data_IF_725504774375
#
_entry.id   IF_725504774375
#
_cell.length_a   1.000
_cell.length_b   1.000
_cell.length_c   1.000
_cell.angle_alpha   90.00
_cell.angle_beta   90.00
_cell.angle_gamma   90.00
#
_symmetry.space_group_name_H-M   'P 1'
#
loop_
_entity.id
_entity.type
_entity.pdbx_description
1 polymer ?
#
# COMPACT_ATOMS: atom_id res chain seq x y z
N UNK A 1 15.93 5.42 6.98
CA UNK A 1 15.36 4.23 7.71
C UNK A 1 15.84 3.58 9.05
N UNK A 2 17.06 3.18 9.04
CA UNK A 2 18.05 3.31 10.64
C UNK A 2 17.98 4.82 11.62
N UNK A 3 18.53 5.62 10.90
CA UNK A 3 18.21 6.90 11.70
C UNK A 3 16.86 7.24 12.22
N UNK A 4 15.58 6.80 11.56
CA UNK A 4 14.78 7.34 11.85
C UNK A 4 14.46 6.36 12.56
N UNK A 5 14.70 5.08 12.86
CA UNK A 5 14.75 4.20 14.03
C UNK A 5 14.97 4.33 14.98
N UNK A 6 16.39 5.19 14.86
CA UNK A 6 17.11 5.52 16.15
C UNK A 6 16.55 6.54 16.87
N UNK A 7 16.23 7.94 16.07
CA UNK A 7 15.20 8.71 17.02
C UNK A 7 13.67 8.58 17.33
N UNK A 8 13.30 7.70 16.58
CA UNK A 8 12.46 7.08 17.32
C UNK A 8 12.26 6.48 18.77
N UNK A 9 13.57 5.43 18.67
CA UNK A 9 13.89 5.12 19.86
C UNK A 9 14.22 5.94 21.31
N UNK A 10 14.65 6.91 20.97
CA UNK A 10 14.98 8.21 21.42
C UNK A 10 14.27 8.94 22.28
N UNK A 11 12.90 8.69 21.25
CA UNK A 11 11.96 10.01 21.81
C UNK A 11 10.88 9.15 22.75
N UNK A 12 10.92 10.03 23.87
CA UNK A 12 10.18 8.98 25.07
C UNK A 12 8.63 9.21 25.09
N UNK A 13 7.94 10.20 23.68
CA UNK A 13 6.62 9.84 23.16
C UNK A 13 6.29 8.19 22.49
N UNK A 14 7.30 7.91 22.03
CA UNK A 14 7.16 6.46 21.24
C UNK A 14 7.28 5.40 22.10
N UNK A 15 6.07 4.65 22.55
CA UNK A 15 5.80 3.62 22.91
C UNK A 15 6.37 2.51 22.44
N UNK A 16 6.39 2.19 20.91
CA UNK A 16 6.51 1.01 20.30
C UNK A 16 6.93 1.71 18.53
N UNK A 17 7.65 0.54 18.16
CA UNK A 17 8.61 0.99 16.68
C UNK A 17 8.06 0.06 15.99
N UNK A 18 7.35 0.65 15.01
CA UNK A 18 6.68 -0.41 13.71
C UNK A 18 7.64 0.05 12.28
N UNK A 19 8.38 -1.01 11.89
CA UNK A 19 9.20 -0.86 10.87
C UNK A 19 8.25 -2.14 9.91
N UNK A 20 7.99 -1.34 8.60
CA UNK A 20 7.15 -1.60 7.32
C UNK A 20 7.99 -1.72 6.15
N UNK A 21 8.26 -2.58 5.55
CA UNK A 21 9.11 -2.37 3.89
C UNK A 21 8.76 -3.36 3.21
N UNK A 22 8.47 -3.22 1.92
CA UNK A 22 8.87 -3.87 1.21
C UNK A 22 10.02 -4.77 0.95
N UNK A 23 9.66 -6.06 0.10
CA UNK A 23 11.03 -7.42 0.69
C UNK A 23 12.29 -6.14 0.05
N UNK A 24 13.42 -6.38 1.24
CA UNK A 24 14.37 -6.01 0.88
C UNK A 24 15.81 -7.02 1.00
N UNK A 25 17.11 -6.88 0.08
CA UNK A 25 18.18 -7.93 0.30
C UNK A 25 17.88 -8.55 1.86
N UNK A 26 18.32 -9.81 1.84
CA UNK A 26 18.66 -10.22 3.22
C UNK A 26 20.31 -9.61 4.31
N UNK A 27 20.99 -9.18 2.99
CA UNK A 27 21.84 -8.57 3.73
C UNK A 27 21.38 -7.18 4.18
N UNK A 28 20.64 -6.42 3.54
CA UNK A 28 19.89 -5.35 4.27
C UNK A 28 19.01 -5.56 5.38
N UNK A 29 18.52 -6.85 5.58
CA UNK A 29 17.58 -7.29 7.03
C UNK A 29 17.94 -7.53 8.13
N UNK A 30 19.68 -7.87 7.46
CA UNK A 30 20.28 -8.50 8.95
C UNK A 30 20.87 -7.05 9.22
N UNK A 31 21.55 -6.17 8.34
CA UNK A 31 21.62 -5.15 9.14
C UNK A 31 20.42 -4.01 9.81
N UNK A 32 19.48 -4.49 9.27
CA UNK A 32 18.08 -3.63 9.93
C UNK A 32 17.70 -4.15 11.65
N UNK A 33 17.72 -5.67 11.04
CA UNK A 33 17.69 -6.60 12.37
C UNK A 33 18.63 -6.32 13.34
N UNK A 34 19.81 -6.15 13.40
CA UNK A 34 21.51 -5.87 14.10
C UNK A 34 20.85 -4.62 14.96
N UNK A 35 20.33 -3.86 14.11
CA UNK A 35 20.10 -2.35 15.05
C UNK A 35 18.16 -2.69 15.76
N UNK A 36 17.92 -3.39 14.93
CA UNK A 36 16.45 -3.87 16.43
C UNK A 36 16.08 -4.07 17.36
N UNK A 37 17.39 -5.24 17.39
CA UNK A 37 17.49 -5.92 18.46
C UNK A 37 18.65 -5.30 19.52
N UNK A 38 19.28 -4.14 19.44
CA UNK A 38 19.60 -3.29 20.43
C UNK A 38 18.94 -2.13 20.73
N UNK A 39 17.83 -1.70 20.71
CA UNK A 39 16.64 -0.93 20.80
C UNK A 39 15.86 -1.71 22.27
N UNK A 40 15.41 -0.43 23.25
CA UNK A 40 14.65 -0.71 24.52
C UNK A 40 13.34 -0.87 24.44
N UNK A 41 13.06 -0.66 23.41
CA UNK A 41 11.26 -0.14 23.15
C UNK A 41 10.77 -1.08 22.14
N UNK A 42 9.70 -2.02 22.19
CA UNK A 42 9.00 -3.14 21.27
C UNK A 42 8.95 -2.63 20.18
N UNK A 43 9.29 -3.95 18.92
CA UNK A 43 9.19 -3.38 18.15
C UNK A 43 8.15 -4.85 17.58
N UNK A 44 7.44 -3.93 16.64
CA UNK A 44 6.55 -4.76 15.10
C UNK A 44 7.30 -4.72 14.14
N UNK A 45 7.84 -5.72 13.33
CA UNK A 45 8.20 -5.92 11.85
C UNK A 45 7.82 -6.31 10.71
N UNK A 46 7.32 -5.65 9.73
CA UNK A 46 6.38 -6.19 8.21
C UNK A 46 7.58 -6.30 7.56
N UNK A 47 8.06 -7.29 6.96
CA UNK A 47 8.61 -7.32 5.62
C UNK A 47 7.68 -8.08 4.66
N UNK A 48 7.45 -7.49 3.93
CA UNK A 48 5.87 -7.09 3.19
C UNK A 48 6.34 -8.51 1.87
N UNK A 49 5.63 -9.56 2.12
CA UNK A 49 6.15 -10.80 1.20
C UNK A 49 6.48 -12.14 1.60
N UNK A 50 7.36 -12.13 2.91
CA UNK A 50 8.07 -12.75 3.79
C UNK A 50 6.89 -13.71 4.63
N UNK A 51 7.30 -14.68 4.78
CA UNK A 51 6.38 -15.78 5.37
C UNK A 51 7.04 -15.59 6.68
N UNK A 52 7.07 -15.25 7.93
CA UNK A 52 7.79 -15.16 9.21
C UNK A 52 7.73 -16.52 9.90
N UNK A 53 8.72 -17.21 10.01
CA UNK A 53 8.95 -18.71 10.74
C UNK A 53 9.10 -18.59 11.97
N UNK A 54 9.15 -17.05 12.99
CA UNK A 54 9.93 -16.89 13.89
C UNK A 54 9.44 -15.67 14.80
N UNK A 55 9.59 -15.20 15.74
CA UNK A 55 9.11 -14.04 16.26
C UNK A 55 10.51 -14.13 17.41
N UNK A 56 10.73 -12.82 18.40
CA UNK A 56 11.46 -12.52 19.34
C UNK A 56 11.02 -11.97 20.61
N UNK A 57 11.59 -11.84 21.66
CA UNK A 57 10.77 -11.61 22.95
C UNK A 57 10.67 -10.05 23.09
N UNK A 58 11.53 -9.09 22.39
CA UNK A 58 11.29 -7.68 22.07
C UNK A 58 11.06 -6.83 20.49
N UNK A 59 10.86 -8.27 19.65
CA UNK A 59 10.36 -7.99 18.12
C UNK A 59 9.34 -8.62 17.58
N UNK A 60 8.77 -8.24 17.52
CA UNK A 60 7.31 -9.26 16.56
C UNK A 60 7.34 -8.91 15.29
N UNK A 61 7.56 -10.04 14.58
CA UNK A 61 7.41 -10.54 13.08
C UNK A 61 6.16 -10.60 12.65
N UNK A 62 5.60 -9.19 11.80
CA UNK A 62 3.70 -9.54 11.79
C UNK A 62 4.18 -10.60 10.01
N UNK A 63 3.15 -10.65 9.84
CA UNK A 63 2.78 -11.22 8.34
C UNK A 63 1.53 -10.20 7.34
N UNK A 64 0.93 -9.62 8.02
CA UNK A 64 0.02 -8.85 7.38
C UNK A 64 0.23 -7.56 8.12
N UNK A 65 -0.67 -6.34 6.56
CA UNK A 65 -0.55 -5.18 7.51
C UNK A 65 -1.79 -5.16 8.76
N UNK A 66 -2.97 -5.61 8.67
CA UNK A 66 -3.79 -6.00 9.35
C UNK A 66 -3.02 -6.30 10.96
N UNK A 67 -2.34 -7.30 10.99
CA UNK A 67 -1.57 -8.17 12.14
C UNK A 67 -0.86 -7.19 12.80
N UNK A 68 -0.21 -6.34 11.44
CA UNK A 68 1.21 -4.92 12.33
C UNK A 68 0.76 -3.97 12.93
N UNK A 69 -0.76 -3.63 12.83
CA UNK A 69 -1.11 -2.58 13.55
C UNK A 69 -1.86 -3.26 14.66
N UNK A 70 -2.49 -4.42 14.60
CA UNK A 70 -2.76 -4.60 15.75
C UNK A 70 -1.89 -5.43 16.81
N UNK A 71 -0.83 -5.95 16.31
CA UNK A 71 0.72 -6.38 16.98
C UNK A 71 1.03 -5.31 17.81
N UNK A 72 1.21 -3.54 17.63
CA UNK A 72 1.41 -2.67 17.62
C UNK A 72 0.69 -2.04 18.41
N UNK A 73 -0.42 -2.09 18.73
CA UNK A 73 -1.39 -1.37 19.57
C UNK A 73 -1.48 -2.39 20.80
N UNK A 74 -1.07 -3.74 20.69
CA UNK A 74 -0.93 -4.57 22.08
C UNK A 74 0.31 -4.37 22.59
N UNK A 75 1.66 -4.44 22.24
CA UNK A 75 2.80 -4.26 21.72
C UNK A 75 2.41 -2.78 23.14
N UNK A 76 2.16 -1.62 22.44
CA UNK A 76 2.16 -0.62 23.26
C UNK A 76 1.65 -0.23 24.74
N UNK A 77 0.86 -1.40 25.02
CA UNK A 77 0.16 -1.70 25.85
C UNK A 77 1.02 -2.21 27.19
N UNK A 78 1.95 -2.91 26.34
CA UNK A 78 2.49 -4.07 27.35
C UNK A 78 1.85 -5.64 27.14
N UNK A 79 0.81 -5.68 26.49
CA UNK A 79 0.25 -6.82 25.81
C UNK A 79 0.62 -8.07 24.91
N UNK A 80 0.79 -8.99 25.11
CA UNK A 80 0.63 -10.25 24.02
C UNK A 80 0.12 -10.32 23.11
N UNK A 81 0.88 -10.24 21.77
CA UNK A 81 0.26 -10.02 20.68
C UNK A 81 -0.42 -11.33 20.60
N UNK A 82 -1.62 -10.99 19.93
CA UNK A 82 -2.49 -12.01 19.71
C UNK A 82 -3.60 -11.69 18.29
N UNK A 83 -3.09 -12.37 17.53
CA UNK A 83 -4.13 -12.11 16.20
C UNK A 83 -5.16 -13.19 15.84
N UNK A 84 -6.39 -12.74 15.00
CA UNK A 84 -7.15 -13.96 14.61
C UNK A 84 -7.70 -12.89 13.22
N UNK A 85 -7.22 -13.41 11.84
CA UNK A 85 -7.81 -13.05 10.45
C UNK A 85 -9.35 -13.05 10.42
N UNK A 86 -10.20 -11.78 9.93
CA UNK A 86 -11.50 -12.24 10.09
C UNK A 86 -12.02 -12.40 8.31
N UNK A 87 -12.78 -12.56 8.19
CA UNK A 87 -13.62 -12.52 7.11
C UNK A 87 -15.02 -12.07 7.01
N UNK A 88 -15.73 -11.90 5.85
CA UNK A 88 -16.86 -11.36 6.17
C UNK A 88 -18.16 -12.39 5.46
N UNK A 89 -18.26 -13.03 6.79
CA UNK A 89 -19.48 -14.54 6.38
C UNK A 89 -20.28 -13.85 6.04
N UNK A 90 -21.05 -13.21 6.16
CA UNK A 90 -22.17 -13.13 5.59
C UNK A 90 -21.88 -12.39 3.94
N UNK A 91 -21.47 -12.75 2.84
CA UNK A 91 -21.32 -12.38 1.77
C UNK A 91 -21.08 -13.92 1.47
N UNK A 92 -22.05 -14.47 0.42
CA UNK A 92 -22.04 -15.70 -0.72
C UNK A 92 -22.15 -15.28 -1.79
N UNK A 93 -22.12 -15.88 -3.20
CA UNK A 93 -22.41 -15.32 -4.13
C UNK A 93 -22.45 -16.93 -4.55
N UNK A 94 -23.13 -17.44 -5.86
CA UNK A 94 -23.10 -18.72 -6.98
C UNK A 94 -21.87 -18.18 -7.91
N UNK A 95 -21.01 -18.59 -8.09
CA UNK A 95 -20.38 -18.79 -9.44
C UNK A 95 -20.24 -19.99 -10.20
N UNK A 96 -20.23 -20.22 -11.36
CA UNK A 96 -20.43 -21.07 -12.35
C UNK A 96 -19.34 -21.43 -12.33
N UNK A 97 -19.34 -22.44 -13.15
CA UNK A 97 -17.24 -23.29 -12.63
C UNK A 97 -16.52 -22.63 -13.87
N UNK A 98 -16.45 -21.80 -14.54
CA UNK A 98 -15.76 -21.03 -15.28
C UNK A 98 -15.07 -19.87 -14.00
N UNK A 99 -16.11 -19.55 -12.78
CA UNK A 99 -15.50 -18.28 -12.23
C UNK A 99 -14.53 -17.93 -11.10
N UNK A 100 -14.05 -18.88 -11.33
CA UNK A 100 -12.53 -18.85 -10.35
C UNK A 100 -11.92 -17.61 -10.03
N UNK A 101 -11.53 -17.00 -10.88
CA UNK A 101 -10.78 -15.43 -10.73
C UNK A 101 -10.84 -14.48 -9.54
N UNK A 102 -9.74 -14.07 -9.17
CA UNK A 102 -9.90 -12.32 -8.71
C UNK A 102 -9.17 -11.81 -9.78
N UNK A 103 -9.35 -10.54 -9.57
CA UNK A 103 -8.80 -9.57 -9.94
C UNK A 103 -8.52 -8.16 -9.32
N UNK A 104 -7.58 -7.95 -9.10
CA UNK A 104 -7.36 -6.40 -8.35
C UNK A 104 -7.01 -6.01 -9.00
N UNK A 105 -7.26 -3.83 -8.87
CA UNK A 105 -7.16 -2.96 -9.63
C UNK A 105 -7.18 -2.23 -8.17
N UNK A 106 -5.70 -2.48 -7.66
CA UNK A 106 -5.32 -1.25 -6.91
C UNK A 106 -4.71 0.18 -7.24
N UNK A 107 -4.53 1.07 -6.32
CA UNK A 107 -4.19 2.50 -6.44
C UNK A 107 -2.99 1.83 -5.44
N UNK A 108 -2.51 1.68 -4.27
CA UNK A 108 -2.01 1.76 -3.71
C UNK A 108 -0.88 0.06 -3.75
N UNK A 109 0.12 0.33 -3.78
CA UNK A 109 1.27 -0.95 -4.56
C UNK A 109 1.46 -1.79 -3.16
N UNK A 110 1.21 -1.13 -2.30
CA UNK A 110 1.74 -2.08 -0.79
C UNK A 110 0.55 -3.10 -1.10
N UNK A 111 -0.79 -1.90 -1.03
CA UNK A 111 -1.68 -3.01 -0.78
C UNK A 111 -1.88 -4.41 -1.90
N UNK A 112 -1.66 -3.84 -3.06
CA UNK A 112 -1.57 -5.18 -4.05
C UNK A 112 -0.36 -5.97 -3.79
N UNK A 113 0.69 -5.68 -3.07
CA UNK A 113 2.12 -6.56 -2.66
C UNK A 113 0.94 -7.26 -1.93
N UNK A 114 0.69 -7.44 -0.99
CA UNK A 114 -0.07 -8.09 0.39
C UNK A 114 -1.11 -8.79 -0.36
N UNK A 115 -1.72 -8.51 -1.07
CA UNK A 115 -3.06 -9.44 -2.03
C UNK A 115 -2.27 -10.24 -2.81
N UNK A 116 -1.50 -10.26 -3.27
CA UNK A 116 -0.60 -10.89 -4.35
C UNK A 116 -0.17 -11.86 -2.96
N UNK A 117 0.48 -11.73 -2.51
CA UNK A 117 1.21 -12.46 -1.18
C UNK A 117 0.13 -13.40 -0.99
N UNK A 118 -1.24 -13.08 -0.40
CA UNK A 118 -2.11 -13.80 0.20
C UNK A 118 -2.52 -14.92 -0.75
N UNK A 119 -3.19 -14.74 -1.67
CA UNK A 119 -2.89 -15.38 -2.98
C UNK A 119 -2.35 -16.06 -3.53
N UNK A 120 -1.36 -16.18 -4.05
CA UNK A 120 0.18 -17.17 -4.05
C UNK A 120 0.07 -17.92 -2.89
N UNK A 121 0.06 -17.36 -1.24
CA UNK A 121 0.04 -18.39 -0.25
C UNK A 121 -1.52 -19.38 0.05
N UNK A 122 -2.43 -19.06 -0.31
CA UNK A 122 -3.64 -19.65 -0.35
C UNK A 122 -3.46 -20.94 -1.62
N UNK A 123 -3.71 -20.05 -2.79
CA UNK A 123 -3.69 -21.20 -3.87
C UNK A 123 -2.33 -22.60 -4.18
N UNK A 124 -0.97 -21.67 -3.94
CA UNK A 124 0.14 -22.30 -4.16
C UNK A 124 0.45 -21.67 -5.91
N UNK A 125 -0.33 -20.75 -6.96
CA UNK A 125 0.16 -20.59 -7.91
C UNK A 125 1.31 -20.11 -8.18
N UNK A 126 1.99 -20.36 -8.76
CA UNK A 126 3.46 -19.33 -9.28
C UNK A 126 2.52 -18.54 -10.32
N UNK A 127 3.71 -16.69 -10.06
CA UNK A 127 3.35 -16.12 -10.42
C UNK A 127 4.14 -16.55 -12.29
N UNK A 128 3.14 -15.81 -12.92
CA UNK A 128 4.15 -15.42 -14.36
C UNK A 128 4.91 -14.18 -14.69
N UNK A 129 6.05 -13.97 -15.25
CA UNK A 129 7.19 -12.94 -15.63
C UNK A 129 6.72 -12.66 -16.58
N UNK A 130 5.30 -11.27 -15.55
CA UNK A 130 4.57 -9.97 -16.38
C UNK A 130 4.66 -8.80 -16.06
N UNK A 131 5.55 -8.11 -16.17
CA UNK A 131 5.99 -6.73 -15.24
C UNK A 131 4.93 -5.95 -14.83
N UNK A 132 3.41 -6.27 -15.92
CA UNK A 132 2.50 -5.53 -16.16
C UNK A 132 1.12 -5.75 -14.87
N UNK A 133 1.78 -6.69 -14.16
CA UNK A 133 1.18 -7.49 -12.55
C UNK A 133 1.84 -7.65 -11.42
N UNK A 134 1.74 -7.64 -10.42
CA UNK A 134 1.74 -7.82 -8.70
C UNK A 134 2.12 -9.23 -8.72
N UNK A 135 0.79 -9.72 -9.19
CA UNK A 135 0.97 -11.22 -9.25
C UNK A 135 -0.13 -11.43 -10.71
N UNK A 136 0.54 -12.90 -11.24
CA UNK A 136 -0.59 -12.91 -12.57
C UNK A 136 -0.06 -14.71 -12.52
N UNK A 137 -1.62 -15.34 -12.08
CA UNK A 137 -1.41 -16.69 -12.08
C UNK A 137 -2.37 -16.90 -13.12
N UNK A 138 -2.44 -18.77 -13.29
CA UNK A 138 -3.45 -18.85 -14.72
C UNK A 138 -4.82 -18.31 -14.07
N UNK A 139 -5.54 -18.14 -12.89
CA UNK A 139 -7.00 -17.77 -12.55
C UNK A 139 -7.22 -16.49 -11.94
N UNK A 140 -5.58 -15.57 -11.31
CA UNK A 140 -5.67 -14.66 -10.62
C UNK A 140 -4.64 -13.67 -11.03
N UNK A 141 -5.43 -12.07 -11.08
CA UNK A 141 -4.65 -11.15 -11.68
C UNK A 141 -4.25 -9.65 -10.64
N UNK A 142 -3.21 -9.33 -9.99
CA UNK A 142 -2.94 -8.08 -9.46
C UNK A 142 -2.31 -7.37 -9.83
N UNK A 143 -3.12 -6.08 -10.24
CA UNK A 143 -2.51 -5.02 -10.86
C UNK A 143 -2.21 -3.94 -10.13
N UNK A 144 -0.92 -3.42 -9.48
CA UNK A 144 -0.67 -1.69 -9.08
C UNK A 144 -0.70 -1.00 -9.90
N UNK A 145 -2.13 0.00 -10.56
CA UNK A 145 -1.97 1.08 -11.04
C UNK A 145 -1.53 2.24 -10.94
N UNK A 146 -0.74 2.28 -9.88
CA UNK A 146 0.51 3.34 -9.54
C UNK A 146 1.69 2.97 -9.89
N UNK A 147 1.64 1.90 -10.49
CA UNK A 147 3.01 1.47 -10.64
C UNK A 147 3.77 2.41 -11.80
N UNK A 148 4.91 2.81 -12.63
CA UNK A 148 5.33 3.67 -13.39
C UNK A 148 5.42 3.49 -14.76
N UNK A 149 4.46 1.76 -14.77
CA UNK A 149 3.97 1.19 -16.30
C UNK A 149 3.17 2.31 -16.66
N UNK A 150 2.02 2.16 -15.23
CA UNK A 150 0.53 2.28 -15.73
C UNK A 150 0.62 4.31 -15.46
N UNK A 151 1.54 4.99 -14.88
CA UNK A 151 1.22 6.20 -14.42
C UNK A 151 2.28 6.76 -15.55
N UNK A 152 3.26 6.85 -16.63
CA UNK A 152 3.77 7.48 -17.72
C UNK A 152 2.72 8.30 -18.67
N UNK A 153 3.17 9.35 -18.01
CA UNK A 153 2.05 10.66 -18.61
C UNK A 153 0.53 10.61 -18.50
N UNK A 154 0.42 10.34 -17.37
CA UNK A 154 -0.82 9.91 -16.81
C UNK A 154 -0.72 10.67 -15.57
N UNK A 155 -1.69 10.92 -14.44
CA UNK A 155 -1.44 11.31 -12.49
C UNK A 155 -1.82 9.94 -12.32
N UNK A 156 -1.73 9.45 -11.14
CA UNK A 156 -1.20 8.58 -10.46
C UNK A 156 -3.00 7.94 -10.24
N UNK A 157 -3.19 6.72 -9.91
CA UNK A 157 -4.60 6.83 -9.79
C UNK A 157 -5.38 7.16 -8.62
N UNK A 158 -4.76 7.31 -7.30
CA UNK A 158 -5.01 7.62 -6.21
C UNK A 158 -5.97 9.30 -6.46
N UNK A 159 -5.00 10.00 -7.71
CA UNK A 159 -5.34 11.36 -7.86
C UNK A 159 -6.76 11.45 -9.48
N UNK A 160 -6.13 10.36 -10.02
CA UNK A 160 -6.80 10.41 -11.24
C UNK A 160 -7.49 9.06 -11.43
N UNK A 161 -8.98 9.14 -11.73
CA UNK A 161 -9.78 7.31 -11.29
C UNK A 161 -9.55 6.66 -12.84
N UNK A 162 -9.34 7.12 -14.04
CA UNK A 162 -9.12 7.03 -15.44
C UNK A 162 -8.87 5.75 -15.47
N UNK A 163 -7.53 5.20 -15.53
CA UNK A 163 -6.88 4.10 -15.39
C UNK A 163 -7.90 3.12 -14.54
N UNK A 164 -8.37 2.97 -13.78
CA UNK A 164 -9.08 2.20 -12.36
C UNK A 164 -10.27 1.85 -13.14
N UNK A 165 -11.33 3.41 -13.75
CA UNK A 165 -12.24 3.17 -14.44
C UNK A 165 -12.05 2.29 -15.71
N UNK A 166 -11.12 2.49 -16.47
CA UNK A 166 -10.58 1.46 -17.67
C UNK A 166 -10.24 -0.09 -18.12
N UNK A 167 -9.73 -0.21 -16.22
CA UNK A 167 -9.73 -1.66 -15.71
C UNK A 167 -10.52 -2.48 -15.29
N UNK A 168 -11.86 -1.87 -14.94
CA UNK A 168 -13.38 -1.91 -14.14
C UNK A 168 -14.18 -2.15 -15.85
N UNK A 169 -13.94 -1.49 -17.02
CA UNK A 169 -14.75 -1.77 -18.25
C UNK A 169 -13.79 -2.77 -18.86
N UNK A 170 -12.71 -2.88 -19.32
CA UNK A 170 -12.06 -3.90 -19.79
C UNK A 170 -12.43 -5.50 -18.75
N UNK A 171 -12.32 -5.63 -17.81
CA UNK A 171 -12.97 -6.60 -17.02
C UNK A 171 -14.58 -7.40 -16.87
N UNK A 172 -15.40 -5.88 -17.34
CA UNK A 172 -16.91 -6.85 -17.73
C UNK A 172 -16.55 -7.75 -19.12
N UNK A 173 -15.75 -8.17 -19.60
CA UNK A 173 -15.71 -9.44 -20.53
C UNK A 173 -15.12 -10.39 -20.20
N UNK A 174 -14.50 -10.34 -18.88
CA UNK A 174 -13.26 -11.59 -18.56
C UNK A 174 -14.74 -12.45 -18.00
N UNK A 175 -15.05 -13.65 -18.56
CA UNK A 175 -15.81 -14.77 -17.96
C UNK A 175 -15.71 -15.67 -16.78
N UNK A 176 -14.47 -15.51 -16.21
CA UNK A 176 -13.44 -16.00 -15.14
C UNK A 176 -13.99 -15.48 -14.23
N UNK A 177 -14.29 -14.23 -14.02
CA UNK A 177 -13.65 -13.31 -12.53
C UNK A 177 -15.09 -13.73 -11.71
N UNK A 178 -14.72 -13.93 -11.01
CA UNK A 178 -16.01 -13.91 -9.39
C UNK A 178 -15.65 -13.17 -8.60
N UNK A 179 -14.77 -12.75 -8.64
CA UNK A 179 -14.39 -11.43 -7.30
C UNK A 179 -13.13 -10.49 -8.03
N UNK A 180 -13.76 -9.10 -7.44
CA UNK A 180 -13.21 -7.56 -7.75
C UNK A 180 -12.48 -7.43 -6.63
N UNK A 181 -11.15 -7.01 -6.33
CA UNK A 181 -10.78 -6.48 -5.31
C UNK A 181 -10.64 -5.23 -5.80
N UNK A 182 -10.82 -4.12 -4.74
CA UNK A 182 -10.77 -2.70 -4.79
C UNK A 182 -9.81 -1.56 -3.44
N UNK A 183 -9.04 -0.99 -3.88
CA UNK A 183 -8.77 0.23 -2.46
C UNK A 183 -9.46 1.36 -3.24
N UNK A 184 -9.95 2.11 -1.92
CA UNK A 184 -9.81 3.48 -2.07
C UNK A 184 -9.24 4.12 -0.87
N UNK A 185 -8.06 4.97 -0.89
CA UNK A 185 -6.62 5.42 -0.52
C UNK A 185 -7.45 7.13 0.00
N UNK A 186 -7.48 7.53 0.76
CA UNK A 186 -7.82 8.98 1.59
C UNK A 186 -6.35 9.25 2.21
N UNK A 187 -6.49 10.89 2.43
CA UNK A 187 -5.32 11.62 2.75
C UNK A 187 -5.48 12.79 1.59
N UNK A 188 -4.49 14.00 1.85
CA UNK A 188 -4.01 14.74 1.20
C UNK A 188 -3.32 14.54 -0.10
N UNK A 189 -3.42 15.41 -0.83
CA UNK A 189 -3.03 14.57 -2.37
C UNK A 189 -3.73 13.85 -3.17
N UNK A 190 -4.42 12.69 -2.15
CA UNK A 190 -5.33 11.87 -3.17
C UNK A 190 -6.75 12.67 -3.96
N UNK A 191 -7.46 11.93 -4.47
CA UNK A 191 -8.38 12.89 -4.86
C UNK A 191 -9.57 12.93 -4.17
N UNK A 192 -10.49 14.12 -3.95
CA UNK A 192 -11.41 14.70 -2.77
C UNK A 192 -12.42 13.87 -3.04
N UNK A 193 -13.26 12.91 -3.98
CA UNK A 193 -14.13 11.90 -4.01
C UNK A 193 -14.12 10.96 -4.74
N UNK A 194 -12.94 9.87 -4.72
CA UNK A 194 -12.41 8.79 -5.30
C UNK A 194 -14.01 7.64 -5.37
N UNK A 195 -14.53 7.71 -4.49
CA UNK A 195 -15.83 6.77 -4.20
C UNK A 195 -16.84 6.96 -5.31
N UNK A 196 -17.13 8.55 -5.39
CA UNK A 196 -18.33 8.92 -6.36
C UNK A 196 -17.40 8.87 -8.01
N UNK A 197 -16.52 8.49 -7.92
CA UNK A 197 -16.21 8.50 -9.55
C UNK A 197 -16.01 6.75 -9.95
N UNK A 198 -15.75 5.98 -8.79
CA UNK A 198 -15.51 4.97 -9.01
C UNK A 198 -16.90 3.88 -9.09
N UNK A 199 -17.48 4.37 -8.26
CA UNK A 199 -19.33 4.11 -7.56
C UNK A 199 -20.21 3.64 -9.42
N UNK A 200 -20.14 4.54 -10.54
CA UNK A 200 -20.76 4.39 -11.82
C UNK A 200 -20.26 2.48 -12.30
N UNK A 201 -18.92 3.06 -12.31
CA UNK A 201 -18.36 1.98 -12.90
C UNK A 201 -18.37 0.42 -12.18
N UNK A 202 -18.44 1.08 -11.35
CA UNK A 202 -19.09 -0.82 -10.59
C UNK A 202 -20.50 -0.99 -10.74
N UNK A 203 -21.12 -0.36 -10.52
CA UNK A 203 -22.76 -0.24 -10.83
C UNK A 203 -22.76 -0.94 -12.37
N UNK A 204 -22.16 -0.02 -13.14
CA UNK A 204 -21.64 -0.81 -14.46
C UNK A 204 -21.40 -2.02 -15.24
N UNK A 205 -20.17 -2.19 -14.39
CA UNK A 205 -19.62 -3.53 -14.33
C UNK A 205 -20.50 -4.78 -13.73
N UNK A 206 -21.02 -4.73 -12.48
CA UNK A 206 -21.93 -5.29 -11.72
C UNK A 206 -23.09 -6.00 -12.66
N UNK A 207 -23.59 -4.33 -13.33
CA UNK A 207 -25.05 -4.81 -14.23
C UNK A 207 -24.80 -5.80 -15.95
N UNK A 208 -22.98 -5.29 -15.73
CA UNK A 208 -22.83 -6.04 -17.55
C UNK A 208 -22.36 -7.45 -17.22
N UNK A 209 -22.07 -7.64 -15.77
CA UNK A 209 -22.33 -9.56 -15.43
C UNK A 209 -23.59 -10.06 -15.14
N UNK A 210 -24.33 -9.62 -14.34
CA UNK A 210 -25.68 -10.10 -14.26
C UNK A 210 -26.11 -9.91 -15.38
N UNK A 211 -25.92 -9.31 -16.63
CA UNK A 211 -27.05 -9.07 -17.91
C UNK A 211 -26.31 -10.40 -19.04
N UNK A 212 -24.94 -10.88 -18.71
CA UNK A 212 -24.44 -11.99 -18.86
C UNK A 212 -24.73 -13.58 -18.20
N UNK A 213 -25.44 -13.25 -17.33
CA UNK A 213 -25.79 -14.39 -16.27
C UNK A 213 -25.43 -14.76 -15.11
N UNK A 214 -23.90 -13.75 -14.80
CA UNK A 214 -22.89 -14.25 -14.38
C UNK A 214 -23.10 -13.38 -12.84
N UNK A 215 -22.45 -14.03 -11.76
CA UNK A 215 -22.93 -13.14 -10.70
C UNK A 215 -20.89 -12.94 -9.87
N UNK A 216 -21.04 -11.87 -9.77
CA UNK A 216 -19.72 -11.22 -9.21
C UNK A 216 -19.88 -10.62 -8.15
N UNK A 217 -18.70 -10.75 -7.11
CA UNK A 217 -18.36 -9.87 -5.97
C UNK A 217 -17.47 -9.01 -6.25
N UNK A 218 -17.76 -7.33 -6.13
CA UNK A 218 -16.88 -6.59 -5.91
C UNK A 218 -16.56 -6.32 -3.99
N UNK A 219 -15.22 -6.45 -3.87
CA UNK A 219 -15.17 -6.19 -1.93
C UNK A 219 -14.02 -4.81 -2.81
N UNK A 220 -14.64 -3.87 -1.52
CA UNK A 220 -13.48 -2.54 -1.36
C UNK A 220 -12.84 -2.37 -0.19
N UNK A 221 -11.93 -2.11 0.20
CA UNK A 221 -11.47 -1.56 1.58
C UNK A 221 -11.01 0.05 1.23
N UNK A 222 -11.61 0.75 2.24
CA UNK A 222 -11.30 2.52 2.26
C UNK A 222 -10.27 2.42 3.34
N UNK A 223 -8.71 3.01 2.88
CA UNK A 223 -8.25 3.25 4.06
C UNK A 223 -7.75 4.51 4.15
N UNK A 224 -8.16 5.34 5.30
CA UNK A 224 -7.99 6.45 5.96
C UNK A 224 -8.26 6.55 7.23
N UNK A 225 -9.04 7.53 7.31
CA UNK A 225 -9.25 7.94 9.24
C UNK A 225 -10.26 9.05 9.25
N UNK A 226 -11.32 9.31 9.94
CA UNK A 226 -12.50 9.79 9.92
C UNK A 226 -11.74 11.65 9.94
N UNK A 227 -10.85 11.61 9.88
CA UNK A 227 -10.11 13.44 10.37
C UNK A 227 -9.83 13.27 8.02
N UNK A 228 -9.47 12.34 7.37
CA UNK A 228 -9.20 13.01 6.38
C UNK A 228 -10.36 13.95 5.76
N UNK A 229 -10.53 14.45 4.69
CA UNK A 229 -11.01 15.64 4.22
C UNK A 229 -12.00 14.62 3.42
N UNK A 230 -11.89 13.30 2.84
CA UNK A 230 -13.05 13.27 1.79
C UNK A 230 -13.94 12.36 3.00
N UNK A 231 -13.42 12.33 4.13
CA UNK A 231 -15.10 11.86 4.86
C UNK A 231 -14.69 10.20 4.49
N UNK A 232 -13.83 9.66 5.50
CA UNK A 232 -13.88 8.03 5.95
C UNK A 232 -15.27 7.15 5.70
N UNK A 233 -16.33 7.76 6.46
CA UNK A 233 -17.36 7.02 6.12
C UNK A 233 -18.59 7.37 4.94
N UNK A 234 -18.37 8.60 4.57
CA UNK A 234 -19.06 8.84 3.36
C UNK A 234 -18.45 8.26 2.20
N UNK A 235 -17.30 7.81 1.81
CA UNK A 235 -16.62 7.28 0.66
C UNK A 235 -16.77 5.49 0.87
N UNK A 236 -16.98 5.22 2.18
CA UNK A 236 -17.75 3.60 2.39
C UNK A 236 -18.79 3.61 1.69
N UNK A 237 -19.94 4.35 2.31
CA UNK A 237 -21.74 4.25 2.06
C UNK A 237 -21.36 4.61 0.42
N UNK A 238 -20.47 5.42 -0.31
CA UNK A 238 -20.61 5.46 -1.50
C UNK A 238 -20.42 4.53 -2.39
N UNK A 239 -19.56 4.00 -1.69
CA UNK A 239 -18.80 2.00 -2.49
C UNK A 239 -20.45 0.89 -2.45
N UNK A 240 -20.63 0.97 -1.02
CA UNK A 240 -22.01 0.50 -0.50
C UNK A 240 -23.04 0.71 -1.54
N UNK A 241 -23.58 1.51 -1.81
CA UNK A 241 -24.35 1.86 -2.59
C UNK A 241 -24.20 1.51 -3.88
N UNK A 242 -23.15 1.66 -4.85
CA UNK A 242 -22.91 1.31 -6.02
C UNK A 242 -22.90 -0.49 -6.04
N UNK A 243 -22.81 -0.77 -4.75
CA UNK A 243 -23.15 -2.80 -4.45
C UNK A 243 -21.70 -3.06 -4.39
N UNK A 244 -20.61 -2.65 -4.07
CA UNK A 244 -19.82 -3.01 -3.29
C UNK A 244 -19.54 -3.39 -1.75
N UNK A 245 -19.05 -4.52 -1.33
CA UNK A 245 -19.01 -4.89 -0.11
C UNK A 245 -17.49 -4.43 0.50
N UNK A 246 -18.08 -3.47 1.82
CA UNK A 246 -16.94 -2.99 2.27
C UNK A 246 -16.32 -4.02 3.54
N UNK A 247 -14.73 -3.75 3.27
CA UNK A 247 -14.21 -4.68 4.17
C UNK A 247 -13.33 -3.71 4.84
N UNK A 248 -12.97 -4.03 6.01
CA UNK A 248 -12.64 -2.72 7.01
C UNK A 248 -10.61 -2.81 6.79
N UNK A 249 -9.83 -4.02 6.12
CA UNK A 249 -8.72 -4.51 5.46
C UNK A 249 -8.45 -5.21 4.71
N UNK A 250 -7.57 -4.55 4.11
CA UNK A 250 -6.72 -5.72 2.89
C UNK A 250 -6.88 -6.95 3.25
N UNK A 251 -6.21 -7.27 4.31
CA UNK A 251 -6.10 -8.28 4.66
C UNK A 251 -7.33 -9.45 4.52
N UNK A 252 -8.42 -8.67 5.63
CA UNK A 252 -9.88 -9.31 5.62
C UNK A 252 -10.53 -9.45 4.08
N UNK A 253 -10.40 -7.88 3.30
CA UNK A 253 -11.07 -8.89 1.89
C UNK A 253 -10.39 -9.20 1.04
N UNK A 254 -9.33 -9.46 1.36
CA UNK A 254 -8.34 -10.96 -0.04
C UNK A 254 -8.91 -12.08 0.45
N UNK A 255 -8.93 -12.24 2.00
CA UNK A 255 -9.50 -13.36 2.49
C UNK A 255 -10.92 -13.59 2.41
N UNK A 256 -11.62 -12.90 2.46
CA UNK A 256 -13.24 -12.89 2.41
C UNK A 256 -12.70 -13.40 0.55
N UNK A 257 -12.09 -12.81 -0.83
CA UNK A 257 -12.21 -13.12 -1.61
C UNK A 257 -12.25 -14.61 -2.20
N UNK A 258 -10.48 -15.46 -1.17
CA UNK A 258 -10.29 -16.51 -1.14
C UNK A 258 -11.64 -17.24 -0.26
N UNK A 259 -12.29 -16.94 0.76
CA UNK A 259 -13.29 -17.81 0.91
C UNK A 259 -14.45 -18.16 -0.31
N UNK A 260 -14.91 -17.07 -0.79
CA UNK A 260 -15.94 -17.10 -1.52
C UNK A 260 -15.17 -18.20 -3.04
N UNK A 261 -14.01 -17.91 -3.24
CA UNK A 261 -13.80 -19.08 -4.36
C UNK A 261 -13.41 -20.43 -4.04
N UNK A 262 -13.83 -21.05 -2.31
CA UNK A 262 -13.61 -22.25 -1.86
C UNK A 262 -11.94 -22.59 -1.74
N UNK A 263 -11.14 -21.04 -1.51
CA UNK A 263 -9.49 -21.39 -0.76
C UNK A 263 -9.65 -20.36 0.27
N UNK A 264 -8.58 -20.90 1.36
CA UNK A 264 -8.13 -20.35 2.59
C UNK A 264 -6.18 -19.84 2.47
N UNK A 265 -5.99 -19.22 3.21
CA UNK A 265 -4.81 -18.91 3.54
C UNK A 265 -4.54 -18.96 5.26
N UNK A 266 -4.03 -20.01 5.21
CA UNK A 266 -3.76 -20.14 6.82
C UNK A 266 -2.47 -18.63 7.33
N UNK A 267 -2.62 -18.48 8.57
CA UNK A 267 -1.42 -17.74 9.59
C UNK A 267 -0.52 -17.95 9.89
N UNK A 268 0.97 -17.86 9.39
CA UNK A 268 2.50 -18.58 10.03
C UNK A 268 2.50 -18.53 10.95
N UNK A 269 2.73 -20.22 11.37
CA UNK A 269 3.00 -20.32 13.32
C UNK A 269 4.63 -20.16 12.84
N UNK A 270 4.85 -19.18 14.52
CA UNK A 270 5.76 -18.59 14.79
C UNK A 270 6.46 -19.34 15.94
N UNK A 271 7.55 -19.89 16.17
CA UNK A 271 8.20 -20.29 16.89
C UNK A 271 9.39 -18.44 17.80
N UNK A 272 9.21 -18.39 19.07
CA UNK A 272 10.12 -17.79 19.67
C UNK A 272 11.16 -18.32 19.65
N UNK A 273 12.12 -17.16 18.92
CA UNK A 273 13.97 -17.53 19.12
C UNK A 273 14.19 -16.27 20.52
N UNK A 274 14.80 -16.69 20.99
CA UNK A 274 15.98 -15.54 21.89
C UNK A 274 17.46 -15.23 20.78
N UNK A 275 17.65 -14.11 20.74
CA UNK A 275 19.10 -13.33 20.20
C UNK A 275 19.51 -12.80 21.61
N UNK A 276 20.93 -12.90 20.90
CA UNK A 276 22.11 -11.95 21.68
C UNK A 276 21.37 -10.47 21.64
N UNK A 277 21.14 -9.54 22.35
CA UNK A 277 21.12 -8.07 22.29
C UNK A 277 22.66 -7.35 21.54
N UNK A 278 22.41 -6.96 20.07
CA UNK A 278 23.02 -6.19 19.84
C UNK A 278 23.51 -4.66 20.19
N UNK A 279 24.90 -4.08 19.85
CA UNK A 279 25.09 -3.10 20.72
C UNK A 279 25.74 -2.32 19.27
N UNK A 280 24.78 -1.69 19.24
CA UNK A 280 24.90 -0.43 18.04
C UNK A 280 25.03 0.52 18.51
N UNK A 281 25.31 1.35 17.82
CA UNK A 281 25.82 3.16 17.82
C UNK A 281 23.88 3.61 17.65
N UNK A 282 23.27 3.85 18.74
CA UNK A 282 21.99 4.30 18.90
C UNK A 282 21.82 6.20 18.31
N UNK A 283 23.29 6.61 18.32
CA UNK A 283 22.74 8.01 18.26
C UNK A 283 22.93 8.63 17.27
N UNK A 284 21.75 9.95 17.75
CA UNK A 284 21.07 10.53 16.39
C UNK A 284 21.55 11.49 16.10
N UNK A 285 21.74 11.36 14.72
CA UNK A 285 22.53 12.65 13.93
C UNK A 285 21.86 13.98 14.48
N UNK A 286 22.77 15.27 14.67
CA UNK A 286 22.41 16.42 14.79
C UNK A 286 21.25 17.05 14.01
N UNK A 287 21.96 16.75 12.27
CA UNK A 287 20.92 17.07 11.28
C UNK A 287 19.21 16.77 11.43
N UNK A 288 18.92 15.53 12.07
CA UNK A 288 17.80 14.80 12.27
C UNK A 288 17.42 15.38 13.78
N UNK A 289 17.58 15.60 14.54
CA UNK A 289 17.06 16.45 15.97
C UNK A 289 17.07 17.86 15.50
N UNK A 290 17.99 18.47 14.46
CA UNK A 290 17.64 19.71 14.08
C UNK A 290 16.17 20.04 13.04
N UNK A 291 16.07 18.56 12.22
CA UNK A 291 14.80 18.54 11.37
C UNK A 291 13.27 18.41 12.15
N UNK A 292 13.38 17.76 13.37
CA UNK A 292 12.43 16.80 14.42
C UNK A 292 12.58 18.31 15.69
N UNK A 293 12.85 18.83 15.89
CA UNK A 293 12.81 20.03 16.40
C UNK A 293 12.99 21.70 16.10
N UNK A 294 12.83 21.80 14.96
CA UNK A 294 12.96 22.99 14.44
C UNK A 294 11.40 23.16 13.97
N UNK A 295 11.36 24.59 13.46
CA UNK A 295 10.76 25.03 12.67
C UNK A 295 10.50 24.33 11.40
N UNK A 296 9.34 23.86 11.02
CA UNK A 296 9.23 22.97 9.61
C UNK A 296 8.79 23.91 8.49
N UNK A 297 9.92 23.76 7.37
CA UNK A 297 10.13 24.61 6.22
C UNK A 297 9.96 23.49 5.19
N UNK A 298 9.35 23.77 4.41
CA UNK A 298 9.14 22.46 2.88
C UNK A 298 9.55 23.60 1.76
N UNK A 299 10.17 22.85 0.65
CA UNK A 299 10.07 23.13 -0.33
C UNK A 299 9.56 21.95 -0.84
N UNK A 300 8.02 22.77 -1.72
CA UNK A 300 7.43 21.75 -2.75
C UNK A 300 8.04 21.52 -4.25
N UNK A 301 8.65 20.81 -5.13
CA UNK A 301 9.03 20.42 -5.62
C UNK A 301 7.71 19.64 -6.76
N UNK A 302 6.80 20.24 -7.48
CA UNK A 302 5.99 19.08 -8.61
C UNK A 302 4.74 19.66 -8.59
N UNK A 303 3.89 18.41 -8.01
CA UNK A 303 2.51 19.19 -8.11
C UNK A 303 1.92 19.88 -7.24
N UNK A 304 1.38 21.64 -7.37
CA UNK A 304 0.99 22.28 -7.13
C UNK A 304 -0.04 22.23 -5.52
N UNK A 305 -0.80 21.06 -6.54
CA UNK A 305 -1.83 20.17 -5.30
C UNK A 305 -1.27 19.60 -3.84
N UNK A 306 0.02 19.31 -3.66
CA UNK A 306 0.73 19.18 -2.74
C UNK A 306 0.73 20.04 -1.45
N UNK A 307 0.65 21.63 -1.97
CA UNK A 307 0.99 22.43 -1.46
C UNK A 307 -0.32 22.82 -0.35
N UNK A 308 -1.74 22.35 -0.49
CA UNK A 308 -2.95 22.39 0.06
C UNK A 308 -3.06 21.76 1.44
N UNK A 309 -2.39 20.64 1.63
CA UNK A 309 -1.91 20.81 2.79
C UNK A 309 -0.89 21.29 3.94
N UNK A 310 0.14 21.61 3.06
CA UNK A 310 0.99 22.90 3.98
C UNK A 310 0.14 24.08 4.60
N UNK A 311 -0.75 24.72 3.57
CA UNK A 311 -1.97 25.90 4.04
C UNK A 311 -2.34 25.65 4.92
N UNK A 312 -3.38 24.47 4.73
CA UNK A 312 -4.09 23.94 5.91
C UNK A 312 -3.40 23.46 7.22
N UNK A 313 -2.12 23.09 7.49
CA UNK A 313 -1.37 23.04 8.45
C UNK A 313 -0.89 23.99 8.85
N UNK A 314 -0.89 25.05 8.18
CA UNK A 314 -0.26 26.64 8.41
C UNK A 314 1.40 26.41 8.73
N UNK A 315 2.04 25.35 7.69
CA UNK A 315 3.62 25.11 7.81
C UNK A 315 4.50 26.06 6.23
N UNK A 316 4.93 26.56 7.02
CA UNK A 316 5.81 27.48 6.03
C UNK A 316 6.75 26.82 4.89
N UNK A 317 6.44 27.40 3.42
CA UNK A 317 6.38 26.87 1.96
C UNK A 317 6.98 27.42 1.11
N UNK A 318 7.90 26.97 0.29
CA UNK A 318 8.26 27.43 -1.05
C UNK A 318 8.09 26.54 -1.89
N UNK A 319 6.89 26.86 -3.26
CA UNK A 319 6.34 26.22 -4.51
C UNK A 319 7.50 26.44 -5.20
N UNK A 320 8.18 25.78 -5.69
CA UNK A 320 8.93 25.51 -6.72
C UNK A 320 8.53 25.45 -8.09
N UNK A 321 8.21 26.18 -8.99
CA UNK A 321 7.68 26.26 -10.17
C UNK A 321 8.91 25.22 -10.99
N UNK A 322 9.29 24.28 -10.99
CA UNK A 322 10.37 23.20 -11.92
C UNK A 322 9.59 23.47 -13.46
N UNK A 323 10.27 23.70 -14.42
CA UNK A 323 10.37 23.24 -15.75
C UNK A 323 11.89 22.57 -16.38
N UNK A 324 11.13 21.47 -17.26
CA UNK A 324 12.70 20.66 -17.73
C UNK A 324 13.23 22.02 -18.62
N UNK A 325 14.51 21.60 -18.47
CA UNK A 325 15.42 22.24 -19.18
C UNK A 325 15.23 21.95 -20.89
N UNK A 326 15.00 23.46 -21.31
CA UNK A 326 14.73 23.44 -22.67
C UNK A 326 12.91 23.08 -23.31
N UNK A 327 12.35 23.03 -22.09
CA UNK A 327 10.99 22.58 -22.61
C UNK A 327 10.95 21.11 -22.43
N UNK A 328 11.61 20.41 -22.07
CA UNK A 328 11.47 18.44 -22.49
C UNK A 328 12.05 18.41 -23.35
N UNK A 329 12.73 18.98 -24.74
CA UNK A 329 13.02 18.58 -25.63
C UNK A 329 14.56 18.48 -25.95
N UNK A 330 14.60 17.00 -25.79
CA UNK A 330 15.76 15.96 -25.82
C UNK A 330 17.09 16.89 -26.70
N UNK A 331 16.77 17.25 -27.30
CA UNK A 331 18.14 17.55 -28.66
C UNK A 331 18.31 18.92 -28.60
N UNK A 332 17.44 19.60 -27.62
CA UNK A 332 17.83 21.15 -27.05
C UNK A 332 18.69 21.11 -25.93
N UNK A 333 18.17 20.04 -25.25
CA UNK A 333 19.03 19.78 -23.88
C UNK A 333 20.73 19.28 -23.95
N UNK A 334 21.00 18.04 -25.37
CA UNK A 334 22.18 18.41 -25.33
C UNK A 334 22.87 19.29 -25.97
N UNK A 335 22.04 19.97 -26.67
CA UNK A 335 22.63 21.62 -27.31
C UNK A 335 23.37 22.35 -25.97
N UNK A 336 22.23 22.52 -25.10
CA UNK A 336 22.64 22.73 -23.80
C UNK A 336 23.55 22.57 -22.33
N UNK A 337 23.58 21.08 -22.31
CA UNK A 337 24.68 20.00 -21.72
C UNK A 337 26.05 20.26 -22.78
N UNK A 338 26.05 20.58 -24.23
CA UNK A 338 27.38 21.13 -25.05
C UNK A 338 27.67 22.31 -24.48
N UNK A 339 26.65 23.44 -24.47
CA UNK A 339 27.33 25.03 -24.51
C UNK A 339 27.63 25.26 -22.65
N UNK A 340 27.21 24.31 -21.63
CA UNK A 340 27.22 24.64 -20.31
C UNK A 340 28.91 23.72 -19.91
N UNK A 341 28.93 22.85 -21.04
CA UNK A 341 30.61 22.20 -20.94
C UNK A 341 31.43 23.24 -21.41
N UNK A 342 30.94 23.70 -22.49
CA UNK A 342 31.99 24.67 -23.43
C UNK A 342 32.94 25.57 -23.00
N UNK A 343 34.00 25.53 -22.15
CA UNK A 343 35.13 26.12 -21.61
C UNK A 343 35.78 26.66 -23.04
N UNK A 344 35.39 27.41 -23.88
CA UNK A 344 35.77 28.32 -25.05
C UNK A 344 37.39 29.31 -24.66
N UNK A 345 38.02 28.61 -25.42
CA UNK A 345 39.08 29.63 -25.64
C UNK A 345 38.89 30.86 -26.10
N UNK A 346 38.37 32.08 -25.66
CA UNK A 346 38.38 33.46 -25.76
C UNK A 346 40.12 33.96 -25.77
#
# INVERSE_FOLDING_TARGET
MIDAIKALNSDPSVDVITVLSKPSSEAIQVKVNSVLRSLDKPVVVLYLGDTPEYTEENIFHAYTLEETAIAALQKSKGEEVSFEPSIKEDVTANFNDKQVGIRGFYSGGTLATEAAMLIKHATGEESAEDEAFVYKSEHHQIIDLGDDMYTQGTPHPMIDPANRLKALESAASDDEIAVVLLDNVLGYGSHKNMAAQLAPAIEKFLAAKKSAGQEVVVLATVVGTDKDVQGYDSQRRILEGAGAVICDTNDQMVRTALNLIGEKVDQPVREVKSFDKTNEDLTVADSLKDLISGELSVINIGLEGFTEALIDQEVDYVQFNWRPSAGGNEELMKVLQFLNHYEGDI
#
